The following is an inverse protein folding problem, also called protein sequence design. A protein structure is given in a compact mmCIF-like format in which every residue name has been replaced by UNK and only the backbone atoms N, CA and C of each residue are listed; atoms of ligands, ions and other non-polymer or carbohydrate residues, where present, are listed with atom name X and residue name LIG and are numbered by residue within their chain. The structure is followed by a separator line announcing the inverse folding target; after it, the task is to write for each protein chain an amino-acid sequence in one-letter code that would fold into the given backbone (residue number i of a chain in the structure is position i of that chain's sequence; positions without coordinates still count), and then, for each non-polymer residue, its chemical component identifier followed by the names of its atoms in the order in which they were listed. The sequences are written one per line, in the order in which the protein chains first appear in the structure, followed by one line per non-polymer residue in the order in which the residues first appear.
data_IF_342544879249
#
_entry.id   IF_342544879249
#
_cell.length_a   1.000
_cell.length_b   1.000
_cell.length_c   1.000
_cell.angle_alpha   90.00
_cell.angle_beta   90.00
_cell.angle_gamma   90.00
#
_symmetry.space_group_name_H-M   'P 1'
#
loop_
_entity.id
_entity.type
_entity.pdbx_description
1 polymer ?
#
# COMPACT_ATOMS: atom_id res chain seq x y z
N UNK A 1 7.53 -51.74 69.46
CA UNK A 1 7.51 -50.50 69.13
C UNK A 1 9.01 -50.15 67.64
N UNK A 2 8.06 -50.37 66.61
CA UNK A 2 8.80 -50.37 65.45
C UNK A 2 8.42 -49.03 64.79
N UNK A 3 9.61 -48.35 64.40
CA UNK A 3 9.40 -46.88 64.07
C UNK A 3 9.53 -47.35 62.57
N UNK A 4 8.49 -47.15 61.59
CA UNK A 4 8.52 -46.86 60.12
C UNK A 4 8.75 -44.88 59.89
N UNK A 5 9.86 -44.96 59.09
CA UNK A 5 10.44 -43.89 58.21
C UNK A 5 9.14 -43.42 57.54
N UNK A 6 8.53 -43.08 57.12
CA UNK A 6 7.19 -42.21 56.43
C UNK A 6 8.00 -41.28 55.29
N UNK A 7 8.81 -42.21 54.10
CA UNK A 7 9.13 -41.54 53.08
C UNK A 7 8.09 -41.01 52.34
N UNK A 8 8.31 -39.44 52.62
CA UNK A 8 8.08 -38.18 51.65
C UNK A 8 8.18 -38.58 50.35
N UNK A 9 7.75 -38.94 49.53
CA UNK A 9 7.84 -38.97 47.81
C UNK A 9 7.15 -37.34 47.48
N UNK A 10 8.36 -36.41 46.97
CA UNK A 10 8.40 -35.61 46.68
C UNK A 10 8.05 -35.57 44.95
N UNK A 11 6.80 -35.72 44.48
CA UNK A 11 6.81 -35.21 43.09
C UNK A 11 7.37 -33.86 42.41
N UNK A 12 8.53 -33.92 42.44
CA UNK A 12 8.68 -32.46 41.53
C UNK A 12 7.93 -32.67 40.13
N UNK A 13 6.97 -32.24 40.29
CA UNK A 13 6.27 -31.65 38.99
C UNK A 13 7.07 -30.97 38.06
N UNK A 14 7.86 -30.46 37.23
CA UNK A 14 8.21 -30.09 36.31
C UNK A 14 7.54 -29.78 35.19
N UNK A 15 6.96 -28.32 36.07
CA UNK A 15 6.62 -27.40 34.77
C UNK A 15 7.50 -26.73 33.93
N UNK A 16 7.24 -27.60 32.59
CA UNK A 16 8.33 -27.04 31.30
C UNK A 16 7.19 -26.28 30.63
N UNK A 17 7.52 -24.73 31.68
CA UNK A 17 7.16 -23.58 30.49
C UNK A 17 7.88 -23.45 29.36
N UNK A 18 6.91 -23.97 28.55
CA UNK A 18 7.36 -24.08 27.10
C UNK A 18 7.75 -22.34 26.93
N UNK A 19 8.57 -21.66 26.55
CA UNK A 19 8.49 -20.22 26.12
C UNK A 19 8.05 -20.45 24.44
N UNK A 20 6.76 -19.75 24.87
CA UNK A 20 6.11 -19.43 23.53
C UNK A 20 6.84 -18.08 22.82
N UNK A 21 7.92 -18.81 21.81
CA UNK A 21 8.44 -17.48 21.20
C UNK A 21 7.39 -17.12 20.15
N UNK A 22 6.48 -16.25 21.01
CA UNK A 22 5.78 -15.24 20.28
C UNK A 22 6.71 -14.44 19.22
N UNK A 23 6.80 -14.76 17.91
CA UNK A 23 7.40 -13.98 17.28
C UNK A 23 6.76 -12.42 17.62
N UNK A 24 6.92 -11.56 17.90
CA UNK A 24 6.75 -9.87 18.22
C UNK A 24 7.42 -9.67 16.74
N UNK A 25 6.21 -10.13 15.78
CA UNK A 25 6.37 -9.18 14.43
C UNK A 25 6.33 -7.85 15.10
N UNK A 26 7.90 -6.90 15.61
CA UNK A 26 7.90 -5.44 15.53
C UNK A 26 6.91 -5.15 14.56
N UNK A 27 5.78 -4.86 14.03
CA UNK A 27 5.22 -3.83 13.70
C UNK A 27 5.97 -2.57 13.24
N UNK A 28 7.40 -2.60 13.42
CA UNK A 28 8.02 -1.34 12.83
C UNK A 28 7.14 -1.19 11.72
N UNK A 29 6.71 0.10 11.60
CA UNK A 29 5.14 0.69 10.54
C UNK A 29 5.71 1.17 9.23
N UNK A 30 6.10 0.14 8.49
CA UNK A 30 6.67 -0.41 7.17
C UNK A 30 4.80 -0.47 7.09
N UNK A 31 3.42 0.89 6.98
CA UNK A 31 2.47 0.57 5.74
C UNK A 31 3.53 0.66 4.91
N UNK A 32 2.63 -0.46 4.13
CA UNK A 32 2.63 -0.94 2.78
C UNK A 32 2.14 0.09 1.72
N UNK A 33 2.85 0.67 0.95
CA UNK A 33 1.81 1.86 0.10
C UNK A 33 1.21 0.84 -0.81
N UNK A 34 0.14 1.48 -0.67
CA UNK A 34 -0.86 0.52 -2.13
C UNK A 34 -0.23 0.73 -3.94
N UNK A 35 -0.53 -0.79 -4.24
CA UNK A 35 0.29 -0.83 -5.59
C UNK A 35 -1.05 -1.23 -6.29
N UNK A 36 -1.21 -0.70 -8.14
CA UNK A 36 -1.55 -1.20 -8.79
C UNK A 36 -0.82 -1.26 -10.05
N UNK A 37 -0.87 -2.12 -10.83
CA UNK A 37 0.00 -2.57 -11.83
C UNK A 37 -0.83 -2.12 -13.46
N UNK A 38 -0.58 -1.51 -14.01
CA UNK A 38 -1.00 -1.16 -15.68
C UNK A 38 -0.47 -2.44 -16.42
N UNK A 39 0.85 -2.99 -16.38
CA UNK A 39 1.58 -4.13 -17.42
C UNK A 39 1.37 -3.94 -18.67
N UNK A 40 1.69 -1.99 -18.86
CA UNK A 40 2.07 -1.91 -20.42
C UNK A 40 3.34 -1.25 -20.43
N UNK A 41 4.39 -1.28 -19.49
CA UNK A 41 5.65 -0.60 -19.52
C UNK A 41 6.54 -0.57 -18.30
N UNK A 42 7.61 0.11 -17.65
CA UNK A 42 8.35 0.37 -16.88
C UNK A 42 8.28 1.87 -16.20
N UNK A 43 7.59 2.42 -16.83
CA UNK A 43 7.31 3.28 -16.03
C UNK A 43 5.72 3.52 -14.48
N UNK A 44 6.56 4.87 -13.93
CA UNK A 44 5.40 4.68 -12.72
C UNK A 44 5.31 5.85 -12.08
N UNK A 45 3.72 6.45 -11.48
CA UNK A 45 3.42 7.08 -10.58
C UNK A 45 3.42 7.05 -9.25
N UNK A 46 3.89 7.91 -8.28
CA UNK A 46 3.41 7.28 -6.65
C UNK A 46 2.95 8.58 -6.80
N UNK A 47 1.70 8.43 -6.36
CA UNK A 47 0.45 9.29 -5.85
C UNK A 47 0.08 10.14 -4.44
N UNK A 48 0.80 11.06 -3.52
CA UNK A 48 0.89 11.10 -2.02
C UNK A 48 -0.68 12.37 -2.42
N UNK A 49 -1.48 11.61 -1.25
CA UNK A 49 -3.00 12.73 -1.08
C UNK A 49 -2.58 12.66 0.09
N UNK A 50 -2.71 14.42 0.59
CA UNK A 50 -3.58 14.81 1.55
C UNK A 50 -4.65 15.32 1.57
N UNK A 51 -5.23 15.62 3.20
CA UNK A 51 -6.61 16.66 3.44
C UNK A 51 -5.97 18.05 3.65
N UNK A 52 -6.87 18.93 3.86
CA UNK A 52 -6.86 20.42 4.28
C UNK A 52 -5.56 20.66 5.58
N UNK A 53 -6.23 19.53 6.26
CA UNK A 53 -5.27 19.24 7.40
C UNK A 53 -3.40 18.91 7.10
N UNK A 54 -3.41 18.73 6.09
CA UNK A 54 -2.18 18.06 5.50
C UNK A 54 -1.97 16.95 6.16
N UNK A 55 -2.96 15.68 6.22
CA UNK A 55 -2.90 14.30 6.92
C UNK A 55 -3.13 13.58 5.88
N UNK A 56 -2.34 12.44 5.74
CA UNK A 56 -3.18 11.53 5.31
C UNK A 56 -3.96 10.81 4.86
N UNK A 57 -4.77 10.61 3.53
CA UNK A 57 -5.78 10.48 3.28
C UNK A 57 -6.10 9.32 2.83
N UNK A 58 -6.72 8.52 3.78
CA UNK A 58 -6.59 6.98 3.50
C UNK A 58 -7.82 6.68 2.80
N UNK A 59 -7.80 5.54 1.60
CA UNK A 59 -8.98 5.50 0.88
C UNK A 59 -9.66 6.46 -0.24
N UNK A 60 -8.76 6.81 -0.81
CA UNK A 60 -8.90 7.96 -1.40
C UNK A 60 -9.15 7.72 -2.84
N UNK A 61 -10.53 7.52 -3.34
CA UNK A 61 -10.17 6.79 -4.94
C UNK A 61 -9.19 7.67 -5.86
N UNK A 62 -8.83 6.71 -6.65
CA UNK A 62 -8.10 7.03 -7.72
C UNK A 62 -8.35 6.37 -9.26
N UNK A 63 -8.33 6.98 -9.69
CA UNK A 63 -8.95 6.17 -11.11
C UNK A 63 -7.91 7.28 -12.70
N UNK A 64 -7.84 6.27 -13.38
CA UNK A 64 -7.12 6.70 -14.35
C UNK A 64 -7.54 5.55 -15.60
N UNK A 65 -7.63 6.45 -16.59
CA UNK A 65 -7.95 5.98 -18.70
C UNK A 65 -6.69 6.23 -19.07
N UNK A 66 -6.08 5.07 -19.30
CA UNK A 66 -4.78 4.94 -20.11
C UNK A 66 -5.41 4.64 -21.58
N UNK A 67 -4.81 5.38 -22.76
CA UNK A 67 -5.00 4.98 -24.13
C UNK A 67 -3.61 4.27 -24.42
N UNK A 68 -3.48 3.30 -25.16
CA UNK A 68 -2.24 2.75 -25.59
C UNK A 68 -2.27 1.60 -26.96
N UNK A 69 -1.28 1.26 -27.56
CA UNK A 69 -0.96 1.22 -28.72
C UNK A 69 -1.08 1.30 -30.19
N UNK A 70 -1.35 1.30 -31.22
CA UNK A 70 -1.26 1.85 -32.62
C UNK A 70 -2.43 2.76 -32.50
N UNK A 71 -1.97 4.30 -32.53
CA UNK A 71 -3.24 5.16 -32.53
C UNK A 71 -3.91 5.30 -31.40
N UNK A 72 -3.55 4.30 -30.20
CA UNK A 72 -4.29 4.93 -28.52
C UNK A 72 -6.01 3.90 -28.71
N UNK A 73 -5.66 2.93 -29.71
CA UNK A 73 -7.06 2.41 -30.10
C UNK A 73 -7.22 1.73 -28.73
N UNK A 74 -6.64 1.11 -27.96
CA UNK A 74 -6.56 -0.17 -26.83
C UNK A 74 -6.69 1.37 -25.77
N UNK A 75 -7.51 0.33 -24.68
CA UNK A 75 -8.17 0.59 -23.42
C UNK A 75 -7.68 0.66 -22.40
N UNK A 76 -7.12 1.32 -21.23
CA UNK A 76 -7.16 0.31 -19.89
C UNK A 76 -8.18 1.38 -18.62
N UNK A 77 -8.79 0.84 -18.33
CA UNK A 77 -9.22 1.70 -16.88
C UNK A 77 -8.61 1.28 -15.65
N UNK A 78 -8.09 1.54 -15.30
CA UNK A 78 -7.51 1.56 -13.79
C UNK A 78 -8.53 2.52 -12.67
N UNK A 79 -8.32 1.63 -11.62
CA UNK A 79 -9.34 2.11 -10.00
C UNK A 79 -8.56 1.42 -8.77
N UNK A 80 -8.03 1.87 -8.08
CA UNK A 80 -7.03 1.29 -6.93
C UNK A 80 -7.99 2.94 -5.67
N UNK A 81 -7.78 2.76 -4.54
CA UNK A 81 -7.30 3.21 -3.40
C UNK A 81 -6.09 3.40 -2.70
N UNK A 82 -6.10 4.92 -2.01
CA UNK A 82 -4.84 5.25 -1.45
C UNK A 82 -4.74 4.01 -0.01
N UNK A 83 -3.38 3.63 0.51
CA UNK A 83 -3.00 3.07 1.62
C UNK A 83 -3.39 4.39 2.61
N UNK A 84 -3.15 3.27 4.11
CA UNK A 84 -3.01 4.39 5.13
C UNK A 84 -2.15 5.41 5.37
N UNK A 85 -1.14 5.47 4.36
CA UNK A 85 -0.09 6.32 4.32
C UNK A 85 -0.20 7.57 3.38
N UNK A 86 -1.96 7.20 2.86
CA UNK A 86 -2.06 8.20 2.17
C UNK A 86 -1.85 8.11 0.33
N UNK A 87 -0.71 7.33 0.32
CA UNK A 87 -0.08 6.56 -1.14
C UNK A 87 -0.73 5.63 -1.95
N UNK A 88 -0.60 5.95 -2.94
CA UNK A 88 -0.63 4.66 -3.93
C UNK A 88 -0.02 4.80 -5.20
N UNK A 89 0.77 3.62 -5.63
CA UNK A 89 2.22 3.82 -6.71
C UNK A 89 1.51 3.03 -7.95
N UNK A 90 0.95 3.70 -8.86
CA UNK A 90 0.87 2.64 -10.09
C UNK A 90 2.00 2.74 -10.98
N UNK A 91 2.11 1.48 -10.76
CA UNK A 91 3.20 0.71 -11.47
C UNK A 91 2.98 0.13 -12.93
N UNK A 92 4.10 -0.03 -13.61
CA UNK A 92 3.72 -0.86 -15.62
C UNK A 92 3.46 0.61 -16.30
N UNK A 93 3.99 1.35 -16.39
CA UNK A 93 2.79 2.58 -16.83
C UNK A 93 3.78 2.48 -17.90
N UNK A 94 3.18 2.71 -19.20
CA UNK A 94 3.39 2.56 -20.72
C UNK A 94 4.19 4.04 -20.87
N UNK A 95 5.88 3.77 -21.27
CA UNK A 95 6.77 5.11 -21.65
C UNK A 95 6.40 6.19 -22.91
N UNK A 96 5.76 5.65 -23.25
CA UNK A 96 5.14 6.90 -24.28
C UNK A 96 3.37 6.71 -24.75
N UNK A 97 3.09 7.87 -24.50
CA UNK A 97 1.79 8.04 -24.90
C UNK A 97 2.05 9.06 -25.55
N UNK A 98 0.33 8.79 -26.51
CA UNK A 98 0.37 9.97 -27.54
C UNK A 98 -0.52 11.49 -26.80
N UNK A 99 -0.90 11.29 -26.25
CA UNK A 99 -1.56 11.90 -25.21
C UNK A 99 -1.56 12.15 -23.81
N UNK A 100 -1.27 13.05 -22.66
CA UNK A 100 -1.14 13.11 -21.64
C UNK A 100 -1.73 11.99 -21.04
N UNK A 101 -1.96 11.29 -19.75
CA UNK A 101 -2.68 10.82 -18.88
C UNK A 101 -2.99 11.19 -17.69
N UNK A 102 -4.21 11.72 -17.32
CA UNK A 102 -5.20 12.47 -17.14
C UNK A 102 -5.40 11.26 -15.31
N UNK A 103 -5.29 11.79 -13.75
CA UNK A 103 -5.03 10.62 -13.05
C UNK A 103 -5.72 11.43 -12.30
N UNK A 104 -7.26 10.75 -11.67
CA UNK A 104 -7.96 11.40 -10.97
C UNK A 104 -8.41 10.97 -9.22
N UNK A 105 -8.37 11.74 -8.74
CA UNK A 105 -8.46 11.60 -7.20
C UNK A 105 -9.82 12.33 -6.62
N UNK A 106 -10.47 10.94 -5.89
CA UNK A 106 -11.79 11.76 -5.25
C UNK A 106 -11.82 10.98 -3.83
N UNK A 107 -12.63 11.63 -3.41
CA UNK A 107 -12.43 11.84 -1.57
C UNK A 107 -13.77 12.38 -1.44
N UNK A 108 -14.65 12.25 -0.73
CA UNK A 108 -15.84 12.90 0.04
C UNK A 108 -16.17 14.03 -0.72
N UNK A 109 -17.05 13.93 -1.78
CA UNK A 109 -16.94 15.13 -2.99
C UNK A 109 -15.93 15.77 -3.43
N UNK A 110 -15.02 15.75 -2.70
CA UNK A 110 -13.45 16.07 -3.58
C UNK A 110 -13.16 15.77 -4.57
N UNK A 111 -12.50 16.37 -5.38
CA UNK A 111 -11.86 15.99 -6.42
C UNK A 111 -10.67 17.15 -6.79
N UNK A 112 -9.77 16.09 -7.37
CA UNK A 112 -8.51 16.78 -7.95
C UNK A 112 -7.71 15.99 -9.20
N UNK A 113 -7.23 16.34 -10.22
CA UNK A 113 -6.54 15.94 -11.40
C UNK A 113 -5.14 16.15 -11.32
N UNK A 114 -4.57 15.58 -12.02
CA UNK A 114 -3.28 15.35 -12.62
C UNK A 114 -2.80 14.70 -14.05
N UNK A 115 -1.94 15.72 -14.30
CA UNK A 115 -1.20 14.92 -15.43
C UNK A 115 0.05 14.86 -15.57
N UNK A 116 -0.08 12.95 -15.63
CA UNK A 116 0.96 12.03 -16.17
C UNK A 116 1.58 11.97 -17.51
N UNK A 117 2.92 12.54 -17.69
CA UNK A 117 3.80 12.50 -19.29
C UNK A 117 5.02 11.52 -18.86
N UNK A 118 4.86 10.21 -19.56
CA UNK A 118 6.33 9.66 -19.23
C UNK A 118 7.34 9.54 -19.79
N UNK A 119 7.19 10.10 -21.19
CA UNK A 119 7.79 10.54 -22.14
C UNK A 119 9.01 11.69 -21.56
N UNK A 120 8.17 12.75 -20.50
CA UNK A 120 8.77 13.49 -19.84
C UNK A 120 9.63 12.93 -18.32
N UNK A 121 8.40 12.30 -17.52
CA UNK A 121 9.53 11.79 -16.18
C UNK A 121 8.46 10.62 -16.27
N UNK A 122 9.51 9.01 -16.28
CA UNK A 122 8.61 7.90 -16.28
C UNK A 122 8.83 7.35 -15.27
N UNK A 123 9.27 7.97 -14.14
CA UNK A 123 9.23 7.64 -12.36
C UNK A 123 8.64 9.28 -12.16
N UNK A 124 7.10 9.19 -11.74
CA UNK A 124 6.69 10.97 -11.76
C UNK A 124 6.34 10.55 -9.97
N UNK A 125 5.98 11.66 -9.20
CA UNK A 125 5.32 11.60 -7.70
C UNK A 125 4.69 13.13 -8.07
N UNK A 126 3.42 12.55 -6.96
CA UNK A 126 2.36 14.14 -6.96
C UNK A 126 1.74 13.79 -5.73
N UNK A 127 2.17 15.09 -5.14
CA UNK A 127 1.33 15.66 -3.96
C UNK A 127 0.42 16.38 -4.19
N UNK A 128 -0.82 15.83 -3.54
CA UNK A 128 -2.47 16.32 -3.99
C UNK A 128 -2.47 16.55 -2.67
N UNK A 129 -3.29 17.77 -2.54
CA UNK A 129 -4.19 18.02 -1.30
C UNK A 129 -5.80 18.43 -1.86
N UNK A 130 -6.36 17.49 -1.02
CA UNK A 130 -7.99 17.75 -1.12
C UNK A 130 -8.47 18.58 -0.57
N UNK A 131 -8.71 19.89 -0.92
CA UNK A 131 -9.17 21.00 0.24
C UNK A 131 -10.70 20.92 0.38
#
# INVERSE_FOLDING_TARGET
MRNFPLTVLILSSLVVVCPRSGKAQSASGVVATAEISADLGTCSALITVTGADSKPVYSAKVNTRIRYGLLGVKRLDLEAFTGADGQLKIANLPEVLKKPMYIYINKDNKQEIVEFRPDMHCRATFNVQLK
#
